data_IF_135079509478
#
_entry.id   IF_135079509478
#
_cell.length_a   1.000
_cell.length_b   1.000
_cell.length_c   1.000
_cell.angle_alpha   90.00
_cell.angle_beta   90.00
_cell.angle_gamma   90.00
#
_symmetry.space_group_name_H-M   'P 1'
#
loop_
_entity.id
_entity.type
_entity.pdbx_description
1 polymer ?
#
# COMPACT_ATOMS: atom_id res chain seq x y z
N UNK A 1 -21.11 17.08 12.77
CA UNK A 1 -21.58 17.18 11.40
C UNK A 1 -20.43 18.22 10.90
N UNK A 2 -19.59 18.04 9.33
CA UNK A 2 -18.95 18.92 8.59
C UNK A 2 -19.60 19.16 7.62
N UNK A 3 -19.39 20.03 6.62
CA UNK A 3 -20.25 20.57 5.53
C UNK A 3 -19.21 21.41 4.58
N UNK A 4 -19.29 21.15 3.52
CA UNK A 4 -19.28 22.13 2.83
C UNK A 4 -19.57 23.10 2.09
N UNK A 5 -20.40 24.52 2.64
CA UNK A 5 -21.27 25.06 2.07
C UNK A 5 -21.97 24.70 1.11
N UNK A 6 -22.71 23.76 1.71
CA UNK A 6 -23.83 23.38 1.00
C UNK A 6 -24.70 24.08 0.77
N UNK A 7 -25.34 24.27 -0.56
CA UNK A 7 -26.13 25.49 -1.46
C UNK A 7 -27.59 25.26 -0.60
N UNK A 8 -27.83 23.75 -0.80
CA UNK A 8 -28.86 23.52 0.00
C UNK A 8 -29.45 23.75 1.21
N UNK A 9 -28.82 24.61 1.90
CA UNK A 9 -28.30 24.66 3.56
C UNK A 9 -28.67 23.75 4.58
N UNK A 10 -28.00 23.10 4.29
CA UNK A 10 -28.25 21.94 5.32
C UNK A 10 -27.43 21.78 6.80
N UNK A 11 -26.51 22.60 6.36
CA UNK A 11 -25.71 23.52 7.52
C UNK A 11 -26.51 24.09 8.63
N UNK A 12 -27.35 24.86 7.84
CA UNK A 12 -28.36 25.80 8.71
C UNK A 12 -29.66 24.94 9.39
N UNK A 13 -29.81 24.05 8.50
CA UNK A 13 -30.82 23.40 9.32
C UNK A 13 -30.42 22.84 10.64
N UNK A 14 -29.42 22.11 10.61
CA UNK A 14 -28.34 21.04 11.44
C UNK A 14 -28.05 22.43 12.16
N UNK A 15 -27.85 23.63 12.06
CA UNK A 15 -27.41 24.22 13.68
C UNK A 15 -28.62 24.58 14.84
N UNK A 16 -29.66 24.74 13.67
CA UNK A 16 -30.98 24.94 14.29
C UNK A 16 -31.61 23.56 15.24
N UNK A 17 -30.88 22.16 15.12
CA UNK A 17 -31.07 21.45 15.70
C UNK A 17 -30.36 21.14 16.80
N UNK A 18 -29.22 22.02 16.52
CA UNK A 18 -28.32 21.72 18.29
C UNK A 18 -29.04 22.37 19.54
N UNK A 19 -29.56 23.24 19.84
CA UNK A 19 -30.37 23.13 20.71
C UNK A 19 -31.10 21.87 21.07
N UNK A 20 -31.67 20.91 20.65
CA UNK A 20 -32.27 19.86 20.31
C UNK A 20 -31.76 18.47 20.68
N UNK A 21 -30.22 18.66 20.19
CA UNK A 21 -29.36 17.73 20.20
C UNK A 21 -28.00 17.88 20.67
N UNK A 22 -27.29 18.42 21.90
CA UNK A 22 -26.53 19.08 22.37
C UNK A 22 -24.73 18.62 21.96
N UNK A 23 -25.39 17.07 21.69
CA UNK A 23 -24.20 16.02 21.12
C UNK A 23 -23.62 16.53 19.96
N UNK A 24 -24.54 17.53 19.00
CA UNK A 24 -24.33 17.55 17.82
C UNK A 24 -23.38 19.09 17.92
N UNK A 25 -21.93 19.20 17.06
CA UNK A 25 -21.53 20.36 16.99
C UNK A 25 -21.33 19.97 14.60
N UNK A 26 -22.39 21.17 14.66
CA UNK A 26 -22.19 21.97 13.30
C UNK A 26 -20.58 22.79 13.09
N UNK A 27 -20.20 22.24 11.99
CA UNK A 27 -18.80 22.65 11.68
C UNK A 27 -18.96 22.86 9.45
N UNK A 28 -19.07 24.23 9.32
CA UNK A 28 -19.33 24.98 7.81
C UNK A 28 -17.74 25.25 7.47
N UNK A 29 -17.17 24.53 6.43
CA UNK A 29 -16.11 24.93 5.60
C UNK A 29 -15.98 25.65 4.61
N UNK A 30 -15.78 27.01 4.33
CA UNK A 30 -15.89 27.84 2.77
C UNK A 30 -14.43 27.76 1.84
N UNK A 31 -14.53 27.64 0.80
CA UNK A 31 -13.47 27.09 0.16
C UNK A 31 -13.02 25.70 0.11
N UNK A 32 -12.89 25.08 0.83
CA UNK A 32 -12.30 23.78 0.99
C UNK A 32 -13.28 22.70 0.61
N UNK A 33 -13.73 22.31 -0.66
CA UNK A 33 -14.53 21.12 -1.41
C UNK A 33 -13.25 19.64 -0.98
N UNK A 34 -14.13 18.63 -0.33
CA UNK A 34 -14.00 17.07 -0.51
C UNK A 34 -14.30 15.93 0.35
N UNK A 35 -14.90 15.33 0.21
CA UNK A 35 -15.33 14.15 1.48
C UNK A 35 -13.98 13.92 2.28
N UNK A 36 -13.19 13.79 2.21
CA UNK A 36 -12.16 12.82 2.66
C UNK A 36 -11.58 14.11 3.72
N UNK A 37 -11.21 15.11 2.74
CA UNK A 37 -10.87 16.18 3.83
C UNK A 37 -11.84 16.82 4.90
N UNK A 38 -13.17 16.74 4.55
CA UNK A 38 -14.07 16.95 5.56
C UNK A 38 -14.28 16.20 6.77
N UNK A 39 -14.06 14.79 6.33
CA UNK A 39 -13.49 13.55 7.35
C UNK A 39 -12.31 14.20 8.38
N UNK A 40 -11.32 14.42 7.81
CA UNK A 40 -9.75 14.48 8.10
C UNK A 40 -10.31 16.40 9.42
N UNK A 41 -11.09 16.94 9.25
CA UNK A 41 -11.50 18.37 9.79
C UNK A 41 -12.06 18.23 10.67
N UNK A 42 -13.62 17.44 10.51
CA UNK A 42 -13.81 16.59 11.71
C UNK A 42 -13.36 16.20 12.93
N UNK A 43 -12.49 15.35 12.32
CA UNK A 43 -11.81 14.43 13.31
C UNK A 43 -10.55 15.03 14.17
N UNK A 44 -10.02 16.12 13.45
CA UNK A 44 -9.43 17.01 14.36
C UNK A 44 -9.93 17.63 15.14
N UNK A 45 -11.42 18.08 15.22
CA UNK A 45 -11.65 18.59 16.32
C UNK A 45 -12.92 17.71 17.36
N UNK A 46 -12.79 16.30 16.84
CA UNK A 46 -13.80 15.44 17.54
C UNK A 46 -12.73 15.43 19.23
N UNK A 47 -13.55 15.33 19.68
CA UNK A 47 -12.52 15.02 21.04
C UNK A 47 -12.94 13.54 21.42
N UNK A 48 -13.57 12.72 20.82
CA UNK A 48 -13.79 11.13 21.19
C UNK A 48 -12.05 10.39 20.72
N UNK A 49 -11.88 9.40 21.85
CA UNK A 49 -11.13 8.18 21.61
C UNK A 49 -11.41 7.59 20.52
N UNK A 50 -12.41 7.06 20.19
CA UNK A 50 -13.01 6.26 18.72
C UNK A 50 -13.45 7.43 18.15
N UNK A 51 -12.98 7.28 16.59
CA UNK A 51 -13.70 8.12 15.48
C UNK A 51 -14.01 7.52 14.55
N UNK A 52 -15.29 7.91 14.10
CA UNK A 52 -16.06 7.53 13.25
C UNK A 52 -16.54 8.45 11.80
N UNK A 53 -16.60 7.61 10.99
CA UNK A 53 -17.28 8.28 10.15
C UNK A 53 -18.85 7.49 9.16
N UNK A 54 -19.69 8.34 8.33
CA UNK A 54 -20.92 7.70 7.89
C UNK A 54 -21.39 8.67 7.74
N UNK A 55 -22.02 8.28 6.04
CA UNK A 55 -22.86 9.38 5.16
C UNK A 55 -23.64 9.22 5.52
N UNK A 56 -24.38 11.14 5.53
CA UNK A 56 -25.44 11.31 5.93
C UNK A 56 -26.82 11.07 4.90
N UNK A 57 -26.96 9.69 3.88
CA UNK A 57 -27.77 9.77 3.18
C UNK A 57 -28.47 8.77 3.01
N UNK A 58 -28.34 7.89 4.58
CA UNK A 58 -29.14 6.89 5.33
C UNK A 58 -28.99 5.37 4.30
N UNK A 59 -28.27 5.22 3.55
CA UNK A 59 -27.31 3.96 2.46
C UNK A 59 -26.51 3.47 3.45
N UNK A 60 -26.16 3.80 4.72
CA UNK A 60 -25.50 3.31 5.63
C UNK A 60 -26.57 3.08 7.21
N UNK A 61 -26.91 2.18 7.54
CA UNK A 61 -27.93 1.82 8.63
C UNK A 61 -27.24 2.13 9.53
N UNK A 62 -27.90 3.33 10.20
CA UNK A 62 -27.60 3.71 12.07
C UNK A 62 -27.18 2.43 12.68
N UNK A 63 -28.09 1.07 12.47
CA UNK A 63 -27.99 -0.15 13.36
C UNK A 63 -27.35 -0.45 13.50
N UNK A 64 -26.04 -0.35 12.21
CA UNK A 64 -24.76 -1.53 11.85
C UNK A 64 -23.80 -0.56 13.41
N UNK A 65 -23.99 0.44 13.55
CA UNK A 65 -23.27 1.39 14.66
C UNK A 65 -22.74 0.82 16.03
N UNK A 66 -24.33 -0.24 16.47
CA UNK A 66 -23.92 -0.87 17.47
C UNK A 66 -22.96 -2.38 17.75
N UNK A 67 -23.01 -2.77 16.45
CA UNK A 67 -21.78 -4.13 15.94
C UNK A 67 -20.19 -3.50 15.83
N UNK A 68 -20.89 -2.48 15.55
CA UNK A 68 -18.90 -1.43 15.37
C UNK A 68 -18.04 -1.16 16.26
N UNK A 69 -19.27 -0.61 17.47
CA UNK A 69 -18.83 -0.19 18.74
C UNK A 69 -18.81 -1.44 19.75
N UNK A 70 -18.98 -2.35 19.42
CA UNK A 70 -19.08 -3.59 19.98
C UNK A 70 -17.74 -4.23 20.02
N UNK A 71 -17.60 -3.99 18.16
CA UNK A 71 -15.83 -4.63 18.08
C UNK A 71 -14.86 -3.91 18.29
N UNK A 72 -15.11 -2.54 18.17
CA UNK A 72 -14.12 -1.45 18.70
C UNK A 72 -13.75 -1.64 20.29
N UNK A 73 -14.58 -2.00 21.42
CA UNK A 73 -14.72 -2.63 22.49
C UNK A 73 -14.07 -4.00 22.71
N UNK A 74 -14.27 -4.48 21.88
CA UNK A 74 -13.34 -6.04 22.06
C UNK A 74 -11.67 -5.51 21.53
N UNK A 75 -11.87 -4.51 21.43
CA UNK A 75 -10.36 -3.84 20.96
C UNK A 75 -9.45 -4.32 19.56
N UNK A 76 -10.39 -3.84 18.66
CA UNK A 76 -9.86 -3.74 17.54
C UNK A 76 -9.45 -2.58 17.20
N UNK A 77 -8.84 -2.02 16.46
CA UNK A 77 -8.27 -0.95 15.93
C UNK A 77 -8.73 0.27 15.19
N UNK A 78 -9.06 -1.10 14.26
CA UNK A 78 -10.16 -0.79 13.41
C UNK A 78 -11.01 -1.52 13.03
N UNK A 79 -12.47 -0.47 12.46
CA UNK A 79 -13.64 -1.69 12.39
C UNK A 79 -14.70 -0.99 11.16
N UNK A 80 -14.17 -1.81 9.95
CA UNK A 80 -14.89 -1.32 9.07
C UNK A 80 -16.56 -1.99 8.93
N UNK A 81 -17.58 -1.17 8.37
CA UNK A 81 -18.87 -1.40 7.99
C UNK A 81 -18.50 -2.53 6.57
N UNK A 82 -18.72 -3.26 6.47
CA UNK A 82 -18.47 -4.45 4.95
C UNK A 82 -19.56 -4.54 4.09
N UNK A 83 -19.26 -4.95 3.03
CA UNK A 83 -20.99 -5.31 2.23
C UNK A 83 -20.46 -6.61 1.66
N UNK A 84 -18.87 -6.94 1.96
CA UNK A 84 -18.67 -8.44 1.26
C UNK A 84 -18.40 -9.27 1.95
N UNK A 85 -18.47 -8.97 3.48
CA UNK A 85 -18.44 -10.14 4.51
C UNK A 85 -20.08 -10.58 4.97
N UNK A 86 -19.99 -12.15 6.04
CA UNK A 86 -21.02 -12.14 6.12
C UNK A 86 -22.13 -11.35 6.65
N UNK A 87 -23.48 -11.33 6.27
CA UNK A 87 -24.52 -10.43 6.58
C UNK A 87 -24.40 -9.24 5.95
N UNK A 88 -23.34 -9.29 4.98
CA UNK A 88 -22.92 -7.71 4.14
C UNK A 88 -23.57 -8.00 2.85
N UNK A 89 -23.98 -7.08 2.22
CA UNK A 89 -24.39 -6.74 0.96
C UNK A 89 -25.02 -5.62 -0.14
N UNK A 90 -25.92 -5.95 -1.05
CA UNK A 90 -25.81 -4.38 -1.81
C UNK A 90 -27.26 -4.98 -2.61
N UNK A 91 -28.29 -4.12 -2.20
CA UNK A 91 -29.58 -4.65 -2.52
C UNK A 91 -30.14 -4.80 -3.90
N UNK A 92 -29.79 -3.44 -4.91
CA UNK A 92 -30.30 -3.41 -6.30
C UNK A 92 -29.28 -2.71 -6.97
N UNK A 93 -27.86 -2.74 -6.96
CA UNK A 93 -26.95 -2.71 -7.91
C UNK A 93 -26.95 -2.75 -9.24
N UNK A 94 -26.92 -2.40 -10.31
CA UNK A 94 -26.79 -2.88 -11.44
C UNK A 94 -25.58 -3.53 -11.86
N UNK A 95 -25.38 -4.34 -12.72
CA UNK A 95 -24.79 -5.25 -12.85
C UNK A 95 -22.97 -5.01 -13.08
N UNK A 96 -23.32 -3.49 -14.68
CA UNK A 96 -21.94 -2.56 -14.17
C UNK A 96 -21.46 -1.89 -13.32
N UNK A 97 -22.53 -1.48 -12.41
CA UNK A 97 -21.92 -1.09 -11.10
C UNK A 97 -21.20 -1.94 -10.46
N UNK A 98 -21.66 -3.16 -10.30
CA UNK A 98 -20.83 -4.12 -9.60
C UNK A 98 -19.83 -4.31 -10.47
N UNK A 99 -19.69 -4.59 -11.48
CA UNK A 99 -18.11 -5.13 -12.35
C UNK A 99 -17.06 -3.62 -12.32
N UNK A 100 -17.75 -2.40 -12.53
CA UNK A 100 -16.58 -1.43 -12.42
C UNK A 100 -16.06 -1.05 -11.31
N UNK A 101 -16.98 -1.53 -9.64
CA UNK A 101 -16.47 -1.59 -8.34
C UNK A 101 -15.38 -2.41 -8.17
N UNK A 102 -15.91 -3.74 -8.86
CA UNK A 102 -14.85 -5.07 -8.21
C UNK A 102 -13.27 -4.24 -9.36
N UNK A 103 -13.87 -3.54 -10.68
CA UNK A 103 -12.33 -3.50 -11.12
C UNK A 103 -11.38 -2.41 -10.69
N UNK A 104 -12.14 -1.61 -10.17
CA UNK A 104 -11.28 -0.46 -9.47
C UNK A 104 -10.52 -1.16 -8.02
N UNK A 105 -11.42 -2.14 -7.23
CA UNK A 105 -10.78 -2.49 -6.50
C UNK A 105 -9.86 -3.97 -6.63
N UNK A 106 -9.70 -4.03 -7.85
CA UNK A 106 -8.57 -5.19 -8.47
C UNK A 106 -7.94 -4.59 -8.82
N UNK A 107 -7.85 -3.73 -9.42
CA UNK A 107 -6.67 -2.40 -9.92
C UNK A 107 -6.22 -1.90 -8.68
N UNK A 108 -6.76 -1.49 -7.94
CA UNK A 108 -6.34 -0.71 -6.37
C UNK A 108 -5.39 -2.23 -5.85
N UNK A 109 -5.72 -3.48 -5.42
CA UNK A 109 -5.31 -4.41 -5.11
C UNK A 109 -3.71 -5.10 -6.06
N UNK A 110 -4.02 -4.73 -7.06
CA UNK A 110 -2.69 -4.50 -7.89
C UNK A 110 -1.40 -3.59 -7.53
N UNK A 111 -2.21 -2.53 -7.50
CA UNK A 111 -1.07 -0.98 -7.04
C UNK A 111 -1.15 -1.14 -5.58
N UNK A 112 -1.82 -1.69 -4.31
CA UNK A 112 -1.50 -0.90 -3.24
C UNK A 112 -1.79 -2.23 -2.21
N UNK A 113 -0.94 -3.51 -2.70
CA UNK A 113 -1.84 -4.43 -2.25
C UNK A 113 -1.73 -5.07 -0.64
N UNK A 114 -0.68 -4.50 0.12
CA UNK A 114 -0.43 -4.27 1.78
C UNK A 114 -1.54 -3.25 2.08
N UNK A 115 -2.40 -2.66 1.42
CA UNK A 115 -3.44 -1.69 2.12
C UNK A 115 -4.51 -2.40 2.43
N UNK A 116 -5.11 -2.57 0.28
CA UNK A 116 -6.06 -2.80 0.32
C UNK A 116 -6.65 -4.47 0.35
N UNK A 117 -5.36 -5.43 0.65
CA UNK A 117 -5.35 -6.66 0.73
C UNK A 117 -6.00 -7.09 2.47
N UNK A 118 -5.70 -5.95 3.03
CA UNK A 118 -6.20 -6.02 4.61
C UNK A 118 -7.34 -5.88 4.84
N UNK A 119 -8.35 -5.94 3.90
CA UNK A 119 -9.86 -5.82 4.02
C UNK A 119 -10.97 -6.24 3.01
N UNK A 120 -11.78 -6.55 3.29
CA UNK A 120 -12.51 -7.04 2.27
C UNK A 120 -13.78 -6.11 1.26
N UNK A 121 -13.48 -5.04 2.21
CA UNK A 121 -14.07 -3.43 1.30
C UNK A 121 -13.49 -2.29 1.66
N UNK A 122 -12.04 -2.39 1.25
CA UNK A 122 -11.69 -1.26 1.54
C UNK A 122 -12.26 0.10 0.48
N UNK A 123 -13.01 0.34 0.06
CA UNK A 123 -14.45 1.56 -0.14
C UNK A 123 -14.92 1.79 0.47
N UNK A 124 -15.42 0.93 1.40
CA UNK A 124 -16.32 1.30 2.43
C UNK A 124 -16.65 2.92 3.20
N UNK A 125 -17.21 3.34 3.43
CA UNK A 125 -17.19 4.90 3.63
C UNK A 125 -17.92 4.67 5.35
N UNK A 126 -17.98 3.73 5.67
CA UNK A 126 -18.60 3.36 7.46
C UNK A 126 -17.51 2.93 8.19
N UNK A 127 -17.27 2.99 8.75
CA UNK A 127 -16.25 2.19 9.99
C UNK A 127 -15.30 3.57 11.04
N UNK A 128 -15.10 2.72 11.76
CA UNK A 128 -14.43 3.64 13.01
C UNK A 128 -12.84 3.05 13.24
N UNK A 129 -12.38 4.07 13.93
CA UNK A 129 -10.95 4.05 14.05
C UNK A 129 -10.15 4.78 15.25
N UNK A 130 -9.15 4.12 16.22
CA UNK A 130 -8.87 4.23 17.34
C UNK A 130 -7.89 5.43 17.12
N UNK A 131 -8.84 6.44 17.68
CA UNK A 131 -7.69 7.76 17.67
C UNK A 131 -6.08 7.35 17.99
N UNK A 132 -5.76 7.18 18.55
CA UNK A 132 -4.06 6.89 19.42
C UNK A 132 -3.25 6.20 18.21
N UNK A 133 -4.04 5.23 17.02
CA UNK A 133 -3.25 4.18 15.58
C UNK A 133 -3.34 5.68 14.58
N UNK A 134 -3.64 6.91 14.96
CA UNK A 134 -3.34 7.31 13.32
C UNK A 134 -2.94 8.68 14.05
N UNK A 135 -2.05 9.20 13.13
CA UNK A 135 -0.86 10.36 13.25
C UNK A 135 -2.29 11.62 12.09
N UNK A 136 -3.23 12.27 12.92
CA UNK A 136 -3.89 13.36 12.01
C UNK A 136 -3.46 14.13 11.24
N UNK A 137 -2.33 14.95 11.78
CA UNK A 137 -1.63 15.99 11.02
C UNK A 137 -1.28 15.15 9.73
N UNK A 138 -0.44 13.90 9.65
CA UNK A 138 -0.73 13.59 8.33
C UNK A 138 -0.82 13.15 7.56
N UNK A 139 -2.59 12.57 7.74
CA UNK A 139 -3.25 12.46 6.73
C UNK A 139 -3.75 13.20 5.70
N UNK A 140 -3.79 13.35 4.66
CA UNK A 140 -3.68 14.49 3.38
C UNK A 140 -4.53 13.70 2.25
N UNK A 141 -6.15 13.25 2.81
CA UNK A 141 -6.58 12.50 1.79
C UNK A 141 -6.74 12.84 0.53
N UNK A 142 -6.69 12.38 -0.85
CA UNK A 142 -7.21 13.04 -1.82
C UNK A 142 -8.52 11.75 -2.23
N UNK A 143 -9.92 12.78 -2.81
CA UNK A 143 -10.51 12.74 -3.25
C UNK A 143 -11.45 12.45 -1.89
N UNK A 144 -12.31 10.70 -2.25
CA UNK A 144 -13.46 10.84 -1.25
C UNK A 144 -12.97 8.98 -0.36
N UNK A 145 -12.25 8.93 -0.26
CA UNK A 145 -11.75 7.55 0.23
C UNK A 145 -10.30 7.58 1.45
N UNK A 146 -11.08 7.96 2.28
CA UNK A 146 -10.33 8.33 3.56
C UNK A 146 -9.72 6.80 4.25
N UNK A 147 -10.96 5.93 4.22
CA UNK A 147 -10.29 4.66 4.44
C UNK A 147 -8.90 3.78 3.89
N UNK A 148 -8.86 4.31 2.99
CA UNK A 148 -7.20 3.95 2.41
C UNK A 148 -6.11 4.32 3.29
N UNK A 149 -6.38 5.50 3.40
CA UNK A 149 -5.31 6.63 3.74
C UNK A 149 -5.28 5.88 5.60
N UNK A 150 -6.06 5.70 6.38
CA UNK A 150 -6.16 5.38 7.29
C UNK A 150 -5.53 3.70 7.78
N UNK A 151 -5.50 2.95 6.50
CA UNK A 151 -5.13 1.70 6.65
C UNK A 151 -3.51 2.13 5.89
N UNK A 152 -3.26 2.93 5.24
CA UNK A 152 -2.07 3.20 4.81
C UNK A 152 -1.23 3.74 5.39
N UNK A 153 -1.46 4.64 6.70
CA UNK A 153 -0.76 5.23 7.44
C UNK A 153 -1.11 5.34 8.67
N UNK A 154 -1.93 4.95 9.25
CA UNK A 154 -2.41 4.60 10.42
C UNK A 154 -1.63 3.12 11.17
N UNK A 155 -1.30 3.08 12.54
CA UNK A 155 -0.87 1.82 13.22
C UNK A 155 -1.45 0.97 13.35
N UNK A 156 -2.36 0.20 12.51
CA UNK A 156 -3.81 -0.05 12.49
C UNK A 156 -3.11 -1.62 12.38
N UNK A 157 -3.43 -2.32 13.18
CA UNK A 157 -2.77 -4.39 13.79
C UNK A 157 -4.09 -4.65 13.39
N UNK A 158 -4.73 -4.37 14.01
CA UNK A 158 -6.21 -5.59 14.55
C UNK A 158 -7.49 -4.87 13.31
N UNK A 159 -8.19 -5.43 12.24
CA UNK A 159 -9.00 -4.95 11.84
C UNK A 159 -9.90 -5.63 12.10
N UNK A 160 -11.30 -5.38 12.00
CA UNK A 160 -12.50 -6.50 11.91
C UNK A 160 -13.50 -6.02 11.18
N UNK A 161 -13.93 -6.47 10.36
CA UNK A 161 -15.50 -6.19 9.51
C UNK A 161 -16.94 -6.92 9.87
N UNK A 162 -17.59 -5.81 10.00
CA UNK A 162 -18.95 -6.25 10.32
C UNK A 162 -19.81 -5.94 9.08
N UNK A 163 -20.98 -6.79 8.59
CA UNK A 163 -21.22 -7.05 7.31
C UNK A 163 -22.86 -6.09 7.59
N UNK A 164 -23.03 -5.52 6.51
CA UNK A 164 -24.17 -4.89 6.81
C UNK A 164 -24.56 -4.63 5.32
N UNK A 165 -25.98 -4.31 4.81
CA UNK A 165 -26.84 -4.30 3.71
C UNK A 165 -26.78 -2.80 3.26
N UNK A 166 -25.86 -2.65 2.29
CA UNK A 166 -25.57 -1.34 1.71
C UNK A 166 -26.94 -0.89 0.82
N UNK A 167 -28.05 0.37 1.36
CA UNK A 167 -29.41 0.81 0.77
C UNK A 167 -29.22 1.73 -0.37
N UNK A 168 -30.41 1.63 -1.12
CA UNK A 168 -30.50 2.89 -1.83
C UNK A 168 -30.63 4.00 -1.56
N UNK A 169 -30.14 4.90 -1.85
CA UNK A 169 -30.70 6.46 -1.58
C UNK A 169 -32.12 6.61 -1.99
N UNK A 170 -32.48 7.00 -0.51
CA UNK A 170 -34.40 7.28 -1.30
C UNK A 170 -34.33 9.00 -1.42
N UNK A 171 -33.07 9.61 -1.63
CA UNK A 171 -33.47 11.05 -3.09
C UNK A 171 -31.91 11.12 -3.34
N UNK A 172 -31.95 11.65 -4.76
CA UNK A 172 -30.50 12.05 -5.18
C UNK A 172 -29.78 10.94 -6.17
N UNK A 173 -29.24 11.37 -7.51
CA UNK A 173 -28.26 10.67 -8.30
C UNK A 173 -27.17 10.48 -8.22
N UNK A 174 -26.59 9.41 -8.50
CA UNK A 174 -25.25 9.11 -7.82
C UNK A 174 -24.01 9.63 -8.75
N UNK A 175 -22.93 10.56 -7.70
CA UNK A 175 -22.08 11.52 -8.79
C UNK A 175 -21.10 10.80 -8.66
N UNK A 176 -20.79 9.63 -8.51
CA UNK A 176 -19.50 9.12 -8.80
C UNK A 176 -19.34 9.21 -10.48
N UNK A 177 -18.05 10.05 -10.89
CA UNK A 177 -18.26 10.35 -12.30
C UNK A 177 -16.47 9.92 -12.57
N UNK A 178 -16.24 9.40 -14.13
CA UNK A 178 -14.82 9.20 -14.53
C UNK A 178 -13.64 10.10 -13.70
N UNK A 179 -13.87 11.65 -13.22
CA UNK A 179 -13.14 12.18 -12.49
C UNK A 179 -12.63 11.47 -11.21
N UNK A 180 -14.03 11.06 -10.59
CA UNK A 180 -13.56 10.28 -9.44
C UNK A 180 -12.66 8.87 -9.36
N UNK A 181 -12.97 7.96 -10.52
CA UNK A 181 -11.32 7.04 -11.03
C UNK A 181 -10.38 7.25 -10.70
N UNK A 182 -10.47 8.57 -11.93
CA UNK A 182 -8.92 9.62 -11.70
C UNK A 182 -8.24 9.73 -10.78
N UNK A 183 -9.12 10.19 -9.45
CA UNK A 183 -8.60 10.61 -8.41
C UNK A 183 -8.06 9.48 -7.59
N UNK A 184 -8.93 8.62 -7.48
CA UNK A 184 -8.56 7.38 -6.93
C UNK A 184 -7.54 6.73 -7.54
N UNK A 185 -6.95 6.38 -8.77
CA UNK A 185 -5.87 6.27 -8.86
C UNK A 185 -4.66 6.85 -8.77
N UNK A 186 -5.07 8.18 -8.77
CA UNK A 186 -3.56 9.58 -8.53
C UNK A 186 -3.03 9.03 -6.78
N UNK A 187 -4.56 8.82 -6.21
CA UNK A 187 -4.25 8.99 -5.00
C UNK A 187 -3.83 7.25 -4.45
N UNK A 188 -4.02 6.01 -4.89
CA UNK A 188 -3.40 4.85 -4.74
C UNK A 188 -2.31 4.95 -5.13
N UNK A 189 -1.61 5.44 -6.44
CA UNK A 189 -0.39 5.94 -6.93
C UNK A 189 0.98 6.53 -5.85
N UNK A 190 0.09 7.94 -5.18
CA UNK A 190 0.36 8.49 -4.09
C UNK A 190 0.94 8.00 -3.44
N UNK A 191 0.00 7.16 -2.22
CA UNK A 191 0.12 6.29 -1.08
C UNK A 191 1.40 5.43 -1.54
N UNK A 192 1.34 4.76 -2.78
CA UNK A 192 2.51 3.55 -3.19
C UNK A 192 3.96 4.52 -2.96
N UNK A 193 3.87 5.28 -3.70
CA UNK A 193 4.99 6.74 -3.69
C UNK A 193 5.38 6.86 -2.38
N UNK A 194 4.54 7.14 -1.47
CA UNK A 194 4.75 7.96 0.04
C UNK A 194 4.81 6.73 0.66
N UNK A 195 4.57 5.36 0.82
CA UNK A 195 5.19 3.58 1.18
C UNK A 195 6.64 3.65 0.79
N UNK A 196 7.03 4.03 -0.42
CA UNK A 196 8.11 3.38 -1.46
C UNK A 196 8.94 3.94 -0.27
N UNK A 197 10.05 2.37 -0.02
CA UNK A 197 11.42 2.54 0.74
C UNK A 197 12.56 2.67 -0.33
N UNK A 198 12.11 4.40 -0.35
CA UNK A 198 13.51 4.54 -1.32
C UNK A 198 14.84 4.59 -0.64
N UNK A 199 14.92 4.64 0.39
CA UNK A 199 16.17 4.52 1.13
C UNK A 199 17.16 3.09 1.03
N UNK A 200 16.00 2.42 1.07
CA UNK A 200 16.18 0.87 1.47
C UNK A 200 16.88 0.16 -0.46
N UNK A 201 16.04 0.96 -1.11
CA UNK A 201 16.07 0.58 -2.63
C UNK A 201 17.38 1.01 -3.33
N UNK A 202 17.58 2.35 -2.84
CA UNK A 202 19.18 3.15 -2.56
C UNK A 202 20.72 2.25 -2.08
N UNK A 203 20.25 1.68 -0.83
CA UNK A 203 21.11 0.65 0.30
C UNK A 203 21.10 -0.15 -0.73
N UNK A 204 20.01 -1.17 -1.22
CA UNK A 204 19.93 -2.18 -1.93
C UNK A 204 20.82 -2.25 -3.47
N UNK A 205 20.76 -1.04 -4.21
CA UNK A 205 21.54 -0.87 -5.32
C UNK A 205 22.38 -0.57 -5.03
N UNK A 206 23.48 0.33 -4.06
CA UNK A 206 24.41 0.35 -3.46
C UNK A 206 25.34 -1.05 -2.81
N UNK A 207 24.45 -1.79 -2.61
CA UNK A 207 25.00 -3.39 -2.09
C UNK A 207 25.56 -4.08 -3.78
N UNK A 208 24.49 -3.71 -4.73
CA UNK A 208 24.66 -5.14 -5.88
C UNK A 208 26.15 -4.36 -6.49
N UNK A 209 25.96 -3.15 -6.44
CA UNK A 209 27.49 -1.89 -7.04
C UNK A 209 28.84 -2.56 -6.30
N UNK A 210 28.75 -2.76 -4.72
CA UNK A 210 29.90 -3.33 -4.30
C UNK A 210 29.98 -4.54 -4.68
N UNK A 211 28.98 -5.14 -5.02
CA UNK A 211 29.35 -7.09 -5.65
C UNK A 211 29.86 -6.58 -6.91
N UNK A 212 29.72 -5.55 -7.77
CA UNK A 212 30.44 -5.75 -8.92
C UNK A 212 31.72 -5.48 -9.30
N UNK A 213 32.11 -4.37 -8.16
CA UNK A 213 33.77 -4.29 -7.69
C UNK A 213 34.00 -5.13 -7.09
N UNK A 214 33.63 -6.17 -5.81
CA UNK A 214 34.08 -6.91 -5.40
C UNK A 214 34.47 -8.50 -6.83
N UNK A 215 33.18 -8.73 -7.29
CA UNK A 215 33.43 -9.57 -8.67
C UNK A 215 34.88 -9.02 -9.46
N UNK A 216 35.47 -7.73 -9.82
CA UNK A 216 36.18 -7.43 -10.70
C UNK A 216 37.43 -7.63 -10.02
N UNK A 217 37.20 -6.89 -9.19
CA UNK A 217 38.86 -7.08 -7.95
C UNK A 217 39.40 -8.67 -7.63
N UNK A 218 38.40 -9.29 -7.43
CA UNK A 218 38.60 -11.08 -7.39
C UNK A 218 39.25 -11.44 -8.87
N UNK A 219 37.52 -11.42 -9.60
CA UNK A 219 38.73 -11.57 -11.29
C UNK A 219 40.16 -11.86 -11.37
N UNK A 220 39.84 -10.29 -10.88
CA UNK A 220 41.62 -9.82 -11.59
C UNK A 220 42.65 -10.62 -10.58
N UNK A 221 42.56 -10.28 -9.30
CA UNK A 221 43.68 -11.47 -8.15
C UNK A 221 44.07 -13.17 -8.61
N UNK A 222 42.45 -13.57 -9.21
CA UNK A 222 42.90 -14.54 -9.74
C UNK A 222 43.18 -14.95 -11.06
N UNK A 223 42.76 -14.55 -12.18
CA UNK A 223 42.91 -14.73 -12.95
C UNK A 223 44.08 -13.90 -13.84
N UNK A 224 44.62 -12.73 -13.51
CA UNK A 224 45.60 -11.98 -14.29
C UNK A 224 47.19 -12.81 -13.70
N UNK A 225 47.55 -12.55 -15.35
CA UNK A 225 49.09 -13.79 -15.15
C UNK A 225 50.08 -13.14 -14.20
N UNK A 226 50.33 -11.91 -13.97
CA UNK A 226 50.87 -11.08 -12.89
C UNK A 226 50.94 -11.43 -11.82
N UNK A 227 49.80 -12.06 -11.42
CA UNK A 227 48.96 -12.92 -9.94
C UNK A 227 48.80 -14.06 -9.75
N UNK A 228 47.60 -14.96 -10.24
CA UNK A 228 47.94 -16.30 -9.57
C UNK A 228 47.79 -17.16 -11.01
N UNK A 229 47.35 -16.30 -12.50
CA UNK A 229 47.42 -17.47 -13.35
C UNK A 229 46.29 -18.14 -13.38
N UNK A 230 44.96 -17.94 -12.66
CA UNK A 230 44.15 -19.63 -12.35
C UNK A 230 43.40 -19.51 -13.76
N UNK A 231 42.93 -20.96 -13.97
CA UNK A 231 41.74 -20.81 -15.55
C UNK A 231 40.76 -19.67 -15.14
N UNK A 232 40.68 -19.31 -16.12
CA UNK A 232 39.17 -17.91 -16.26
C UNK A 232 37.84 -18.39 -15.48
N UNK A 233 37.57 -19.01 -16.29
CA UNK A 233 35.94 -19.77 -15.93
C UNK A 233 36.13 -20.35 -14.42
N UNK A 234 37.32 -20.72 -14.01
CA UNK A 234 37.36 -21.55 -12.51
C UNK A 234 37.52 -19.72 -11.43
N UNK A 235 38.75 -19.04 -11.91
CA UNK A 235 38.41 -17.21 -11.50
C UNK A 235 37.19 -16.42 -11.61
N UNK A 236 36.33 -16.55 -12.44
CA UNK A 236 35.14 -16.04 -12.66
C UNK A 236 33.81 -16.53 -11.66
N UNK A 237 33.78 -17.97 -11.76
CA UNK A 237 32.88 -18.86 -11.16
C UNK A 237 33.05 -18.26 -9.09
N UNK A 238 34.56 -18.27 -8.99
CA UNK A 238 35.06 -18.26 -7.48
C UNK A 238 34.21 -16.59 -6.79
N UNK A 239 35.13 -15.44 -8.48
CA UNK A 239 34.60 -14.09 -8.33
C UNK A 239 32.99 -14.00 -7.99
N UNK A 240 32.30 -14.50 -8.95
CA UNK A 240 30.88 -14.60 -8.95
C UNK A 240 30.10 -14.85 -7.25
N UNK A 241 29.94 -16.06 -7.13
CA UNK A 241 30.47 -16.51 -5.59
C UNK A 241 30.44 -15.32 -4.08
N UNK A 242 31.98 -15.48 -4.43
CA UNK A 242 32.28 -13.82 -3.20
C UNK A 242 31.58 -12.98 -3.02
N UNK A 243 31.04 -12.07 -4.90
CA UNK A 243 29.99 -11.23 -4.85
C UNK A 243 28.94 -11.08 -4.54
N UNK A 244 28.58 -12.54 -4.47
CA UNK A 244 27.21 -12.75 -4.22
C UNK A 244 26.97 -12.93 -2.69
N UNK A 245 28.12 -13.63 -1.92
CA UNK A 245 27.57 -13.44 -0.54
C UNK A 245 27.95 -11.89 0.40
N UNK A 246 29.03 -11.08 -0.63
CA UNK A 246 29.34 -9.54 -0.35
C UNK A 246 27.89 -8.84 -0.35
N UNK A 247 26.98 -9.40 -1.55
CA UNK A 247 26.00 -8.87 -1.56
C UNK A 247 24.56 -9.15 -0.59
N UNK A 248 24.73 -10.53 -0.04
CA UNK A 248 23.67 -10.96 0.86
C UNK A 248 24.08 -10.26 1.77
N UNK A 249 25.49 -9.99 2.43
CA UNK A 249 26.09 -9.65 3.49
C UNK A 249 25.45 -8.26 3.89
N UNK A 250 25.99 -7.50 3.41
CA UNK A 250 25.60 -6.38 2.91
C UNK A 250 23.91 -5.96 2.96
N UNK A 251 23.28 -6.41 2.16
CA UNK A 251 21.71 -6.95 2.59
C UNK A 251 21.48 -6.77 3.91
N UNK A 252 21.46 -8.01 4.49
CA UNK A 252 21.12 -8.84 5.84
C UNK A 252 22.17 -7.69 6.98
N UNK A 253 22.72 -6.99 6.64
CA UNK A 253 23.51 -5.91 8.08
C UNK A 253 23.19 -4.54 7.69
N UNK A 254 22.94 -4.00 6.73
CA UNK A 254 23.38 -2.72 5.80
C UNK A 254 21.29 -2.29 5.80
N UNK A 255 21.00 -3.22 4.10
CA UNK A 255 19.58 -2.81 3.94
C UNK A 255 18.42 -3.31 4.39
N UNK A 256 18.16 -4.46 4.93
CA UNK A 256 17.57 -4.90 5.90
C UNK A 256 18.05 -5.18 7.42
N UNK A 257 19.05 -4.89 7.78
CA UNK A 257 19.18 -5.01 9.16
C UNK A 257 18.78 -4.56 10.16
N UNK A 258 17.59 -3.57 9.58
CA UNK A 258 16.38 -3.33 11.30
C UNK A 258 15.37 -4.57 11.00
N UNK A 259 14.75 -5.07 9.83
CA UNK A 259 14.34 -5.94 9.75
C UNK A 259 15.23 -8.01 10.32
N UNK A 260 16.22 -7.98 10.07
CA UNK A 260 17.04 -9.21 10.59
C UNK A 260 17.38 -9.07 11.99
N UNK A 261 17.04 -7.99 12.87
CA UNK A 261 17.33 -7.73 14.01
C UNK A 261 16.35 -8.75 14.81
N UNK A 262 15.64 -9.02 14.78
CA UNK A 262 14.92 -9.48 15.47
C UNK A 262 14.52 -11.43 15.05
N UNK A 263 15.87 -12.00 14.02
CA UNK A 263 16.08 -13.15 13.62
C UNK A 263 17.21 -13.62 14.27
N UNK A 264 17.32 -14.64 14.90
CA UNK A 264 18.46 -15.39 15.06
C UNK A 264 18.98 -15.52 14.22
N UNK A 265 20.58 -15.83 14.44
CA UNK A 265 21.18 -16.44 13.25
C UNK A 265 21.47 -17.74 12.23
N UNK A 266 20.51 -18.37 13.47
CA UNK A 266 19.92 -19.78 13.04
C UNK A 266 19.41 -19.57 11.39
N UNK A 267 18.39 -18.14 11.12
CA UNK A 267 18.10 -18.62 9.94
C UNK A 267 18.46 -18.08 8.81
N UNK A 268 19.91 -17.71 8.93
CA UNK A 268 20.92 -17.13 7.90
C UNK A 268 21.08 -18.00 6.60
N UNK A 269 21.24 -19.02 6.64
CA UNK A 269 21.29 -19.94 5.35
C UNK A 269 19.84 -20.14 4.49
N UNK A 270 18.86 -20.01 5.38
CA UNK A 270 17.40 -20.17 4.75
C UNK A 270 17.29 -18.56 4.57
N UNK A 271 17.91 -17.62 4.73
CA UNK A 271 17.58 -16.55 3.84
C UNK A 271 18.89 -16.11 2.76
N UNK A 272 20.04 -16.67 3.12
CA UNK A 272 20.78 -16.93 1.60
C UNK A 272 20.61 -17.61 0.74
N UNK A 273 19.79 -18.65 1.01
CA UNK A 273 18.98 -19.62 -0.14
C UNK A 273 17.93 -18.78 -0.87
N UNK A 274 16.92 -18.14 0.10
CA UNK A 274 16.13 -17.75 -0.63
C UNK A 274 16.61 -15.87 -1.63
N UNK A 275 17.63 -15.88 -0.73
CA UNK A 275 18.45 -14.73 -1.70
C UNK A 275 19.09 -14.45 -3.08
N UNK A 276 19.60 -16.18 -3.07
CA UNK A 276 20.71 -16.59 -4.58
C UNK A 276 19.33 -17.17 -5.11
N UNK A 277 17.99 -17.95 -4.77
CA UNK A 277 16.84 -18.45 -5.85
C UNK A 277 16.77 -17.38 -6.26
N UNK A 278 16.26 -16.04 -5.92
CA UNK A 278 15.17 -14.50 -6.43
C UNK A 278 16.31 -14.21 -7.26
N UNK A 279 17.72 -14.19 -6.98
CA UNK A 279 18.61 -14.02 -8.31
C UNK A 279 19.02 -14.71 -8.67
N UNK A 280 18.93 -15.75 -9.24
CA UNK A 280 19.23 -16.48 -10.23
C UNK A 280 17.76 -16.79 -11.02
N UNK A 281 16.98 -16.58 -10.48
CA UNK A 281 15.27 -16.24 -11.28
C UNK A 281 15.63 -14.92 -11.98
N UNK A 282 16.01 -14.11 -11.30
CA UNK A 282 16.11 -12.95 -11.75
C UNK A 282 17.37 -12.59 -13.12
N UNK A 283 18.44 -13.36 -12.94
CA UNK A 283 18.51 -13.88 -14.52
C UNK A 283 17.83 -13.98 -15.58
N UNK A 284 17.18 -15.40 -15.05
CA UNK A 284 15.97 -15.95 -16.22
C UNK A 284 15.16 -15.17 -16.84
N UNK A 285 14.68 -13.87 -15.81
CA UNK A 285 13.56 -12.84 -16.12
C UNK A 285 14.70 -11.84 -17.24
N UNK A 286 15.72 -11.84 -16.92
CA UNK A 286 16.15 -10.41 -17.23
C UNK A 286 16.64 -11.16 -19.03
N UNK A 287 17.44 -12.10 -19.03
CA UNK A 287 16.98 -12.69 -20.72
C UNK A 287 15.93 -13.00 -21.37
N UNK A 288 14.89 -13.13 -20.60
CA UNK A 288 13.46 -13.12 -21.03
C UNK A 288 12.87 -12.11 -21.74
N UNK A 289 13.19 -10.60 -20.89
CA UNK A 289 12.81 -9.27 -21.29
C UNK A 289 13.84 -8.84 -22.00
N UNK A 290 14.93 -9.23 -22.22
CA UNK A 290 16.35 -8.70 -23.55
C UNK A 290 16.02 -9.50 -24.86
N UNK A 291 15.54 -11.14 -24.59
CA UNK A 291 14.86 -11.47 -25.50
C UNK A 291 13.35 -11.24 -26.53
N UNK A 292 12.79 -10.50 -25.71
CA UNK A 292 11.74 -9.75 -25.82
C UNK A 292 11.50 -8.50 -26.89
N UNK A 293 12.36 -7.69 -25.74
CA UNK A 293 12.53 -6.63 -26.72
C UNK A 293 13.25 -6.44 -27.79
N UNK A 294 14.94 -7.26 -27.83
CA UNK A 294 15.26 -7.32 -29.17
C UNK A 294 14.90 -8.15 -30.48
N UNK A 295 14.14 -9.58 -29.70
CA UNK A 295 13.97 -10.41 -30.95
C UNK A 295 12.45 -10.45 -31.30
N UNK A 296 11.47 -9.21 -30.30
CA UNK A 296 10.33 -9.70 -30.12
C UNK A 296 9.88 -7.95 -31.03
N UNK A 297 10.36 -7.19 -30.22
CA UNK A 297 10.26 -5.74 -30.67
C UNK A 297 11.38 -5.20 -31.66
N UNK A 298 12.27 -5.82 -31.95
CA UNK A 298 13.65 -5.53 -33.09
C UNK A 298 14.12 -4.18 -32.44
N UNK A 299 13.93 -3.81 -30.96
CA UNK A 299 15.15 -2.70 -30.34
C UNK A 299 16.02 -3.06 -30.19
N UNK A 300 16.98 -1.71 -29.98
CA UNK A 300 18.79 -1.95 -29.72
C UNK A 300 19.07 -2.73 -28.46
N UNK A 301 20.06 -3.26 -28.83
CA UNK A 301 20.37 -4.53 -27.48
C UNK A 301 21.01 -3.83 -26.29
N UNK A 302 21.64 -2.67 -26.51
CA UNK A 302 22.50 -1.72 -25.55
C UNK A 302 21.22 -1.41 -24.63
N UNK A 303 20.13 -0.56 -24.99
CA UNK A 303 19.34 0.28 -24.15
C UNK A 303 18.22 -1.02 -23.88
N UNK A 304 17.72 -1.77 -24.47
CA UNK A 304 16.98 -2.92 -24.14
C UNK A 304 17.84 -3.72 -22.79
N UNK A 305 18.88 -3.87 -22.53
CA UNK A 305 19.69 -4.81 -21.33
C UNK A 305 19.84 -3.58 -20.62
N UNK A 306 20.03 -1.69 -20.27
CA UNK A 306 19.34 -1.65 -19.78
C UNK A 306 18.31 -1.23 -18.83
N UNK A 307 17.43 -1.81 -19.71
CA UNK A 307 15.79 -1.81 -19.49
C UNK A 307 15.82 -3.10 -18.34
N UNK A 308 15.95 -3.88 -19.26
CA UNK A 308 15.94 -5.22 -18.03
C UNK A 308 16.71 -5.54 -16.93
N UNK A 309 17.27 -5.14 -17.19
CA UNK A 309 18.87 -5.08 -15.70
C UNK A 309 17.81 -4.10 -15.09
N UNK A 310 17.39 -2.69 -15.02
CA UNK A 310 16.48 -1.87 -14.27
C UNK A 310 15.20 -2.83 -13.52
N UNK A 311 15.00 -3.46 -14.34
CA UNK A 311 13.69 -4.25 -14.47
C UNK A 311 13.27 -5.47 -13.45
N UNK A 312 14.98 -6.31 -13.60
CA UNK A 312 15.10 -7.26 -12.29
C UNK A 312 15.85 -6.52 -11.50
N UNK A 313 16.30 -5.41 -11.36
CA UNK A 313 16.79 -4.94 -9.77
C UNK A 313 15.34 -4.51 -9.07
N UNK A 314 14.62 -3.91 -9.38
CA UNK A 314 13.43 -3.89 -8.60
C UNK A 314 12.36 -4.76 -8.60
N UNK A 315 12.34 -5.71 -9.24
CA UNK A 315 12.18 -7.38 -9.14
C UNK A 315 12.65 -7.66 -8.10
N UNK A 316 14.06 -7.91 -7.96
CA UNK A 316 15.07 -8.51 -6.93
C UNK A 316 14.62 -8.19 -5.58
N UNK A 317 14.60 -6.56 -5.04
CA UNK A 317 14.71 -5.71 -4.49
C UNK A 317 13.28 -5.99 -3.52
N UNK A 318 12.23 -5.90 -4.20
CA UNK A 318 10.66 -6.11 -4.09
C UNK A 318 10.73 -7.78 -3.37
N UNK A 319 11.08 -8.49 -4.23
CA UNK A 319 10.89 -10.22 -3.67
C UNK A 319 11.89 -10.22 -2.65
N UNK A 320 12.92 -10.00 -2.51
CA UNK A 320 14.18 -10.32 -1.39
C UNK A 320 13.04 -9.34 0.09
N UNK A 321 12.87 -8.08 -0.40
CA UNK A 321 12.14 -7.46 0.98
C UNK A 321 10.58 -8.16 1.49
N UNK A 322 10.26 -8.62 1.03
CA UNK A 322 8.60 -9.96 0.65
C UNK A 322 9.09 -11.11 1.05
N UNK A 323 10.17 -11.70 1.02
CA UNK A 323 10.37 -13.08 0.55
C UNK A 323 11.42 -13.44 1.65
N UNK A 324 12.32 -12.85 1.72
CA UNK A 324 13.77 -12.99 2.38
C UNK A 324 13.85 -12.42 4.04
N UNK A 325 13.52 -11.07 3.85
CA UNK A 325 13.67 -10.67 4.73
C UNK A 325 11.86 -9.75 5.28
N UNK A 326 11.83 -10.86 5.81
CA UNK A 326 10.20 -10.83 6.45
C UNK A 326 10.38 -10.19 7.69
N UNK A 327 10.04 -9.26 8.35
CA UNK A 327 9.97 -8.87 10.01
C UNK A 327 8.61 -10.11 11.08
#
# INVERSE_FOLDING_TARGET
MVDDDSPDRTWALAEQLQPKLPMLTVLRRQGDRGLATAVVYGWQRAQGEILGVIDGDLQHPPETLLALIQTMQAGADLAVASRNVSGGGVSDWSVWRRLGSRGAQLLGLLILPEVLGRVSDPMSGYFMVRRSRLDLPSLQPRGYKILLEVIAKGQIRQIREVGFIFRERSQGESKVTAREYWHYLQHLCSLRLQRWESARFLKFVGAGATGVIVDSVVLYLLHDPSRLGWPLLLSKFIAAEVAILNNFVFNEFWTFGDLARGSQRRYWPRRFLKFNLICSLGIFLNLLILSLLVEGLKLHYLPSNWVAIAVVTLWNFWLNRKLTWVG
#
